data_IF_969298027548
#
_entry.id   IF_969298027548
#
_cell.length_a   1.000
_cell.length_b   1.000
_cell.length_c   1.000
_cell.angle_alpha   90.00
_cell.angle_beta   90.00
_cell.angle_gamma   90.00
#
_symmetry.space_group_name_H-M   'P 1'
#
loop_
_entity.id
_entity.type
_entity.pdbx_description
1 polymer ?
#
# COMPACT_ATOMS: atom_id res chain seq x y z
N UNK A 1 21.19 28.64 11.79
CA UNK A 1 21.50 28.06 10.70
C UNK A 1 21.15 26.93 10.81
N UNK A 2 20.20 26.15 10.68
CA UNK A 2 19.74 25.08 10.48
C UNK A 2 19.24 24.35 9.23
N UNK A 3 20.69 23.86 8.38
CA UNK A 3 20.30 23.24 7.22
C UNK A 3 20.17 21.85 7.12
N UNK A 4 19.05 21.87 6.22
CA UNK A 4 18.45 20.11 5.90
C UNK A 4 18.92 19.10 6.55
N UNK A 5 17.92 18.03 6.51
CA UNK A 5 17.73 16.37 6.07
C UNK A 5 16.99 16.37 4.92
N UNK A 6 16.78 16.31 4.37
CA UNK A 6 16.10 15.71 2.74
C UNK A 6 15.99 13.87 3.22
N UNK A 7 15.62 13.09 3.59
CA UNK A 7 15.69 12.40 3.86
C UNK A 7 15.05 11.66 2.38
N UNK A 8 15.35 11.22 1.39
CA UNK A 8 14.93 10.42 0.30
C UNK A 8 14.91 8.96 0.51
N UNK A 9 13.54 9.19 0.52
CA UNK A 9 13.07 7.50 0.75
C UNK A 9 13.85 6.48 -0.27
N UNK A 10 14.65 5.54 -0.09
CA UNK A 10 15.33 4.60 -0.55
C UNK A 10 13.81 3.81 -1.63
N UNK A 11 13.78 3.52 -2.73
CA UNK A 11 12.69 2.97 -3.31
C UNK A 11 13.49 1.51 -3.40
N UNK A 12 12.39 0.70 -2.07
CA UNK A 12 13.10 -0.63 -2.24
C UNK A 12 12.11 -1.84 -3.70
N UNK A 13 13.11 -1.93 -3.95
CA UNK A 13 12.93 -2.34 -5.06
C UNK A 13 11.94 -4.02 -4.60
N UNK A 14 10.97 -4.51 -5.19
CA UNK A 14 10.43 -5.71 -5.00
C UNK A 14 10.21 -6.50 -6.94
N UNK A 15 11.03 -6.57 -7.40
CA UNK A 15 11.08 -7.23 -8.69
C UNK A 15 10.39 -8.73 -7.95
N UNK A 16 9.67 -9.35 -7.56
CA UNK A 16 8.94 -10.64 -7.48
C UNK A 16 7.65 -10.37 -7.77
N UNK A 17 7.74 -10.80 -8.98
CA UNK A 17 5.68 -11.23 -9.73
C UNK A 17 5.32 -11.65 -8.91
N UNK A 18 4.71 -11.27 -7.98
CA UNK A 18 3.61 -11.72 -6.83
C UNK A 18 2.47 -11.78 -7.67
N UNK A 19 1.86 -13.23 -8.57
CA UNK A 19 1.09 -13.92 -9.00
C UNK A 19 -0.43 -12.49 -8.91
N UNK A 20 -1.50 -12.38 -10.30
CA UNK A 20 -2.11 -11.54 -10.26
C UNK A 20 -3.21 -12.01 -8.77
N UNK A 21 -2.89 -13.05 -8.42
CA UNK A 21 -4.02 -13.94 -6.99
C UNK A 21 -3.37 -13.41 -5.72
N UNK A 22 -2.40 -13.72 -5.73
CA UNK A 22 -1.28 -13.01 -4.67
C UNK A 22 -1.88 -11.45 -3.97
N UNK A 23 -1.36 -10.81 -5.56
CA UNK A 23 -2.06 -8.91 -5.22
C UNK A 23 -3.32 -8.81 -4.65
N UNK A 24 -4.18 -9.66 -5.12
CA UNK A 24 -5.63 -10.14 -4.78
C UNK A 24 -6.03 -10.08 -3.55
N UNK A 25 -5.40 -11.17 -2.93
CA UNK A 25 -5.12 -11.65 -1.31
C UNK A 25 -4.72 -10.29 -0.89
N UNK A 26 -3.62 -9.43 -0.89
CA UNK A 26 -2.98 -8.94 -0.28
C UNK A 26 -3.34 -7.49 -0.09
N UNK A 27 -4.34 -7.26 -1.37
CA UNK A 27 -4.95 -5.98 -1.56
C UNK A 27 -6.13 -6.49 -0.43
N UNK A 28 -6.74 -7.90 -0.33
CA UNK A 28 -8.52 -8.07 1.10
C UNK A 28 -7.86 -7.97 1.71
N UNK A 29 -6.69 -7.98 2.70
CA UNK A 29 -5.72 -8.31 3.77
C UNK A 29 -5.79 -6.62 4.53
N UNK A 30 -4.90 -6.12 3.06
CA UNK A 30 -4.98 -4.49 3.80
C UNK A 30 -5.84 -4.11 3.48
N UNK A 31 -7.15 -3.99 3.18
CA UNK A 31 -8.42 -3.88 3.08
C UNK A 31 -9.03 -3.97 4.42
N UNK A 32 -8.87 -4.95 4.95
CA UNK A 32 -9.20 -5.15 5.87
C UNK A 32 -8.28 -4.63 7.65
N UNK A 33 -6.84 -4.75 7.10
CA UNK A 33 -6.25 -3.39 8.51
C UNK A 33 -6.83 -2.24 8.41
N UNK A 34 -7.00 -1.56 6.98
CA UNK A 34 -7.84 -0.42 7.24
C UNK A 34 -9.01 -0.19 7.98
N UNK A 35 -10.06 -0.79 8.04
CA UNK A 35 -11.01 -0.98 8.66
C UNK A 35 -10.72 -1.03 10.39
N UNK A 36 -9.69 -1.94 10.57
CA UNK A 36 -9.80 -2.16 12.21
C UNK A 36 -8.88 -1.37 12.41
N UNK A 37 -8.30 -0.46 11.79
CA UNK A 37 -7.62 0.92 12.36
C UNK A 37 -8.00 1.97 12.31
N UNK A 38 -9.00 1.65 11.37
CA UNK A 38 -10.39 2.90 11.74
C UNK A 38 -11.34 2.96 12.92
N UNK A 39 -11.48 1.68 13.21
CA UNK A 39 -12.26 1.04 14.47
C UNK A 39 -11.48 1.06 15.78
N UNK A 40 -10.19 0.90 15.32
CA UNK A 40 -8.85 1.00 16.65
C UNK A 40 -8.84 2.68 16.97
N UNK A 41 -8.98 3.28 15.87
CA UNK A 41 -9.01 5.52 15.80
C UNK A 41 -10.44 5.79 16.44
N UNK A 42 -11.43 5.55 16.07
CA UNK A 42 -13.07 5.60 16.56
C UNK A 42 -12.83 5.29 18.26
N UNK A 43 -12.05 3.70 18.53
CA UNK A 43 -12.53 3.02 20.34
C UNK A 43 -11.66 4.38 20.79
N UNK A 44 -10.60 5.06 20.23
CA UNK A 44 -9.21 5.81 20.95
C UNK A 44 -7.98 4.71 21.20
N UNK A 45 -8.21 3.48 20.52
CA UNK A 45 -7.62 2.51 21.03
C UNK A 45 -5.72 2.95 20.37
N UNK A 46 -6.27 3.15 19.22
CA UNK A 46 -4.93 3.62 17.64
C UNK A 46 -4.09 5.09 17.91
N UNK A 47 -2.65 4.07 18.80
CA UNK A 47 -1.99 4.93 19.54
C UNK A 47 -0.89 6.11 18.15
N UNK A 48 -1.32 5.46 16.89
CA UNK A 48 -0.82 6.17 15.99
C UNK A 48 -1.59 6.51 14.86
N UNK A 49 -2.25 7.33 14.92
CA UNK A 49 -3.48 7.71 13.08
C UNK A 49 -2.88 7.94 11.89
N UNK A 50 -1.33 7.97 11.84
CA UNK A 50 -0.38 7.99 10.66
C UNK A 50 -0.71 6.56 9.62
N UNK A 51 -0.89 5.79 10.51
CA UNK A 51 -0.93 4.00 10.01
C UNK A 51 -2.21 4.25 9.14
N UNK A 52 -3.36 4.87 9.59
CA UNK A 52 -4.44 4.76 8.09
C UNK A 52 -4.15 5.44 6.85
N UNK A 53 -3.18 6.46 7.33
CA UNK A 53 -2.60 7.03 5.98
C UNK A 53 -1.82 6.25 5.23
N UNK A 54 -0.71 5.76 5.77
CA UNK A 54 0.01 4.80 5.18
C UNK A 54 -0.20 3.58 4.72
N UNK A 55 -1.75 3.12 4.84
CA UNK A 55 -2.24 1.87 4.72
C UNK A 55 -3.30 2.31 3.39
N UNK A 56 -3.94 3.18 3.55
CA UNK A 56 -4.27 3.88 1.95
C UNK A 56 -3.22 3.75 0.90
N UNK A 57 -2.14 4.41 1.01
CA UNK A 57 -1.10 4.97 -0.39
C UNK A 57 -0.62 3.33 -0.46
N UNK A 58 -0.52 1.92 0.88
CA UNK A 58 -0.07 0.80 0.21
C UNK A 58 -1.53 0.26 -0.64
N UNK A 59 -2.98 0.18 -0.40
CA UNK A 59 -3.79 0.13 -1.24
C UNK A 59 -3.84 0.19 -2.71
N UNK A 60 -3.43 1.68 -2.87
CA UNK A 60 -3.16 2.89 -3.80
C UNK A 60 -2.59 1.87 -4.87
N UNK A 61 -1.11 1.53 -4.47
CA UNK A 61 0.26 0.77 -5.10
C UNK A 61 -0.28 -0.76 -5.32
N UNK A 62 -1.08 -0.80 -4.79
CA UNK A 62 -1.20 -2.28 -4.84
C UNK A 62 -2.56 -2.30 -6.17
N UNK A 63 -3.07 -1.60 -5.84
CA UNK A 63 -4.35 -1.57 -7.24
C UNK A 63 -3.58 -1.02 -8.26
N UNK A 64 -2.63 -0.05 -7.99
CA UNK A 64 -1.93 0.18 -9.36
C UNK A 64 -1.05 -1.14 -10.34
N UNK A 65 -0.27 -1.26 -8.90
CA UNK A 65 0.22 -2.99 -9.61
C UNK A 65 -0.59 -4.19 -10.47
N UNK A 66 -1.52 -4.25 -10.01
CA UNK A 66 -2.61 -5.21 -10.62
C UNK A 66 -3.00 -4.28 -11.63
N UNK A 67 -3.24 -3.06 -11.87
CA UNK A 67 -4.32 -2.59 -13.18
C UNK A 67 -2.84 -2.81 -14.03
N UNK A 68 -1.54 -2.31 -13.93
CA UNK A 68 -0.38 -2.34 -14.38
C UNK A 68 -0.24 -3.64 -15.44
N UNK A 69 -0.42 -4.61 -14.48
CA UNK A 69 -0.36 -6.18 -14.91
C UNK A 69 -1.67 -6.59 -15.73
N UNK A 70 -2.59 -6.38 -15.39
CA UNK A 70 -3.82 -6.50 -16.27
C UNK A 70 -3.77 -5.49 -17.89
N UNK A 71 -2.97 -5.05 -17.38
CA UNK A 71 -2.79 -3.85 -19.22
C UNK A 71 -1.44 -4.57 -19.70
N UNK A 72 -0.62 -4.97 -19.06
CA UNK A 72 0.53 -5.29 -19.99
C UNK A 72 0.04 -6.94 -20.39
N UNK A 73 -1.05 -7.79 -20.03
CA UNK A 73 -1.16 -9.14 -20.32
C UNK A 73 -2.17 -8.49 -21.49
N UNK A 74 -3.47 -7.01 -21.77
CA UNK A 74 -3.99 -6.64 -22.77
C UNK A 74 -2.99 -6.45 -24.45
N UNK A 75 -2.22 -5.51 -23.47
CA UNK A 75 -1.13 -5.34 -24.64
C UNK A 75 -0.27 -6.06 -25.41
N UNK A 76 0.15 -7.66 -25.33
CA UNK A 76 0.70 -8.15 -25.90
C UNK A 76 -0.31 -8.97 -26.66
N UNK A 77 -1.22 -8.26 -27.18
CA UNK A 77 -1.96 -9.32 -28.41
C UNK A 77 -2.30 -8.34 -29.77
#
# INVERSE_FOLDING_TARGET
MATAKATTKKAKEASEVKTLETLRTELATKRQDLIDARRGLAAGELQNPRVITATRKEIARLSTAIRAAELAEKGDK
#
